data_IF_559948084809
#
_entry.id   IF_559948084809
#
_cell.length_a   1.000
_cell.length_b   1.000
_cell.length_c   1.000
_cell.angle_alpha   90.00
_cell.angle_beta   90.00
_cell.angle_gamma   90.00
#
_symmetry.space_group_name_H-M   'P 1'
#
loop_
_entity.id
_entity.type
_entity.pdbx_description
1 polymer ?
#
# COMPACT_ATOMS: atom_id res chain seq x y z
N UNK A 1 4.61 -2.37 -6.07
CA UNK A 1 5.21 -2.31 -4.59
C UNK A 1 4.34 -2.62 -3.71
N UNK A 2 3.97 -3.35 -2.30
CA UNK A 2 3.60 -3.04 -1.49
C UNK A 2 3.39 -1.63 -0.64
N UNK A 3 1.82 -1.54 0.17
CA UNK A 3 2.24 -0.84 0.76
C UNK A 3 2.46 -0.55 2.20
N UNK A 4 2.19 -2.21 2.67
CA UNK A 4 2.76 -2.53 4.09
C UNK A 4 4.02 -2.03 4.59
N UNK A 5 5.46 -2.16 4.04
CA UNK A 5 6.63 -1.81 4.88
C UNK A 5 6.77 -0.38 4.57
N UNK A 6 6.01 0.28 3.63
CA UNK A 6 6.53 2.20 4.15
C UNK A 6 5.60 2.19 5.69
N UNK A 7 4.70 1.29 5.92
CA UNK A 7 4.16 2.09 7.29
C UNK A 7 4.75 1.74 8.61
N UNK A 8 4.29 2.18 9.32
CA UNK A 8 4.90 1.90 11.26
C UNK A 8 3.44 0.39 11.75
N UNK A 9 3.31 0.09 11.12
CA UNK A 9 2.03 -0.89 11.26
C UNK A 9 2.62 -2.13 11.03
N UNK A 10 2.12 -3.29 11.63
CA UNK A 10 1.72 -4.89 11.24
C UNK A 10 0.54 -5.07 11.36
N UNK A 11 -0.32 -6.39 11.23
CA UNK A 11 -1.30 -6.92 10.74
C UNK A 11 -2.00 -7.28 9.69
N UNK A 12 -3.51 -7.56 9.65
CA UNK A 12 -3.88 -8.62 8.45
C UNK A 12 -5.13 -7.72 7.86
N UNK A 13 -5.94 -6.63 8.72
CA UNK A 13 -6.85 -6.11 8.75
C UNK A 13 -6.60 -4.36 8.23
N UNK A 14 -6.15 -4.49 6.84
CA UNK A 14 -5.27 -3.60 6.41
C UNK A 14 -6.36 -3.03 4.59
N UNK A 15 -6.45 -2.18 4.68
CA UNK A 15 -7.40 -1.73 3.28
C UNK A 15 -7.17 -0.56 3.02
N UNK A 16 -6.73 -0.75 1.48
CA UNK A 16 -6.12 0.76 0.91
C UNK A 16 -7.17 0.95 -0.08
N UNK A 17 -7.57 2.07 0.24
CA UNK A 17 -8.85 2.63 -1.73
C UNK A 17 -7.87 3.24 -2.08
N UNK A 18 -8.20 2.89 -3.39
CA UNK A 18 -7.63 3.86 -4.36
C UNK A 18 -9.06 4.05 -5.64
N UNK A 19 -8.64 5.89 -5.41
CA UNK A 19 -10.18 6.37 -5.83
C UNK A 19 -9.91 7.13 -6.87
N UNK A 20 -10.35 7.17 -8.40
CA UNK A 20 -10.30 8.14 -9.20
C UNK A 20 -10.61 9.31 -9.72
N UNK A 21 -10.59 10.54 -9.69
CA UNK A 21 -11.60 11.54 -10.06
C UNK A 21 -11.88 11.78 -11.19
N UNK A 22 -11.11 10.72 -12.08
CA UNK A 22 -12.08 11.10 -13.55
C UNK A 22 -11.71 9.44 -13.99
N UNK A 23 -12.62 9.06 -15.41
CA UNK A 23 -12.63 7.93 -15.81
C UNK A 23 -10.96 7.44 -15.93
N UNK A 24 -10.70 6.21 -16.10
CA UNK A 24 -9.06 5.38 -16.38
C UNK A 24 -9.70 4.20 -16.98
N UNK A 25 -9.25 4.29 -18.37
CA UNK A 25 -9.10 3.42 -19.48
C UNK A 25 -8.26 2.02 -18.68
N UNK A 26 -8.85 0.85 -18.53
CA UNK A 26 -7.97 -0.19 -17.97
C UNK A 26 -6.60 -0.09 -17.58
N UNK A 27 -5.40 0.18 -19.07
CA UNK A 27 -4.57 -0.10 -19.23
C UNK A 27 -3.50 1.36 -18.30
N UNK A 28 -4.19 2.22 -17.93
CA UNK A 28 -3.61 3.22 -17.00
C UNK A 28 -4.26 3.01 -15.61
N UNK A 29 -5.37 2.11 -15.08
CA UNK A 29 -6.23 1.79 -13.79
C UNK A 29 -4.94 0.94 -13.31
N UNK A 30 -5.18 0.97 -11.80
CA UNK A 30 -4.16 0.29 -11.01
C UNK A 30 -4.14 -1.82 -11.43
N UNK A 31 -2.93 -1.69 -11.48
CA UNK A 31 -2.81 -3.54 -11.64
C UNK A 31 -2.34 -4.02 -10.03
N UNK A 32 -3.49 -5.10 -10.14
CA UNK A 32 -3.60 -5.75 -8.88
C UNK A 32 -3.19 -7.56 -9.01
N UNK A 33 -1.98 -7.59 -8.22
CA UNK A 33 -1.44 -9.12 -8.33
C UNK A 33 -1.99 -9.87 -7.39
N UNK A 34 -3.18 -11.11 -7.48
CA UNK A 34 -3.84 -11.75 -6.69
C UNK A 34 -3.36 -12.71 -5.88
N UNK A 35 -3.67 -12.89 -5.01
CA UNK A 35 -3.19 -13.61 -3.91
C UNK A 35 -1.25 -13.77 -3.52
N UNK A 36 -0.87 -12.05 -3.86
CA UNK A 36 0.16 -11.64 -3.31
C UNK A 36 0.55 -11.50 -2.01
N UNK A 37 -0.76 -11.00 -1.34
CA UNK A 37 -0.83 -10.24 0.07
C UNK A 37 -0.81 -11.44 0.91
N UNK A 38 -0.62 -12.78 0.54
CA UNK A 38 0.25 -13.76 1.28
C UNK A 38 1.52 -14.37 1.12
N UNK A 39 2.43 -13.57 0.92
CA UNK A 39 3.68 -13.72 0.33
C UNK A 39 4.09 -14.06 1.69
N UNK A 40 5.08 -14.42 2.50
CA UNK A 40 6.04 -15.25 3.88
C UNK A 40 6.77 -13.68 4.09
N UNK A 41 7.39 -12.67 2.80
CA UNK A 41 8.04 -11.76 3.06
C UNK A 41 7.51 -10.80 2.35
N UNK A 42 7.63 -8.86 3.21
CA UNK A 42 7.39 -8.40 2.36
C UNK A 42 8.09 -7.86 0.81
N UNK A 43 7.80 -7.22 0.17
CA UNK A 43 8.84 -6.58 -1.52
C UNK A 43 9.36 -5.48 -0.75
N UNK A 44 10.47 -5.63 -0.40
CA UNK A 44 11.41 -4.80 -0.07
C UNK A 44 10.93 -2.92 -0.92
N UNK A 45 10.83 -2.01 0.46
CA UNK A 45 10.32 -0.78 0.07
C UNK A 45 11.10 -0.27 -0.75
N UNK A 46 11.23 0.42 -1.90
CA UNK A 46 12.19 1.42 -2.28
C UNK A 46 11.61 2.77 -2.09
N UNK A 47 12.65 3.89 -2.52
CA UNK A 47 12.15 5.12 -2.39
C UNK A 47 12.18 5.57 -3.83
N UNK A 48 10.57 6.95 -4.08
CA UNK A 48 10.58 6.87 -5.02
C UNK A 48 10.80 7.63 -6.04
N UNK A 49 11.56 8.29 -5.76
CA UNK A 49 12.59 9.49 -6.34
C UNK A 49 13.62 9.00 -6.80
N UNK A 50 14.28 8.02 -6.64
CA UNK A 50 15.82 7.53 -6.31
C UNK A 50 16.22 5.78 -6.51
N UNK A 51 14.68 4.91 -6.54
CA UNK A 51 14.76 3.93 -6.31
C UNK A 51 16.07 2.55 -5.90
N UNK A 52 16.51 3.66 -4.59
CA UNK A 52 17.32 3.17 -3.70
C UNK A 52 16.27 2.36 -2.40
N UNK A 53 16.94 1.32 -2.01
CA UNK A 53 16.52 0.93 -0.42
C UNK A 53 15.98 1.73 0.60
N UNK A 54 14.86 1.65 0.76
CA UNK A 54 14.27 2.44 1.52
C UNK A 54 14.75 2.51 3.19
N UNK A 55 15.18 0.88 3.24
CA UNK A 55 16.06 0.41 4.65
C UNK A 55 16.78 -0.03 3.90
N UNK A 56 18.22 0.26 4.82
CA UNK A 56 19.30 -0.54 5.13
C UNK A 56 19.42 -1.94 5.49
N UNK A 57 18.04 -2.54 5.99
CA UNK A 57 18.54 -4.14 6.45
C UNK A 57 17.62 -5.14 5.43
N UNK A 58 18.40 -5.42 4.72
CA UNK A 58 18.05 -6.22 3.59
C UNK A 58 17.36 -7.84 3.89
N UNK A 59 17.43 -8.82 4.91
CA UNK A 59 17.04 -9.49 5.61
C UNK A 59 15.77 -9.65 6.00
N UNK A 60 15.16 -8.72 5.91
CA UNK A 60 13.59 -8.55 6.06
C UNK A 60 12.45 -8.52 4.87
N UNK A 61 13.16 -8.20 4.34
CA UNK A 61 12.58 -8.06 2.69
C UNK A 61 12.91 -9.04 1.96
N UNK A 62 12.49 -9.28 0.53
CA UNK A 62 12.25 -10.25 -0.52
C UNK A 62 12.24 -8.61 -1.92
N UNK A 63 13.21 -9.35 -2.84
CA UNK A 63 12.71 -8.56 -4.40
C UNK A 63 11.48 -8.52 -5.01
N UNK A 64 10.94 -8.12 -5.04
CA UNK A 64 10.10 -7.95 -6.36
C UNK A 64 10.03 -9.05 -7.33
N UNK A 65 8.98 -10.01 -7.38
CA UNK A 65 9.02 -11.04 -8.12
C UNK A 65 9.03 -10.96 -9.58
N UNK A 66 9.63 -11.52 -10.57
CA UNK A 66 9.39 -11.29 -11.80
C UNK A 66 7.82 -11.21 -12.11
N UNK A 67 7.12 -10.48 -12.44
CA UNK A 67 5.59 -10.16 -12.74
C UNK A 67 5.14 -10.74 -13.75
N UNK A 68 5.96 -10.70 -14.99
CA UNK A 68 6.06 -11.41 -16.25
C UNK A 68 6.09 -13.09 -16.92
N UNK A 69 6.65 -13.26 -15.81
CA UNK A 69 6.85 -14.60 -15.81
C UNK A 69 5.49 -15.37 -15.50
N UNK A 70 4.09 -14.76 -15.34
CA UNK A 70 2.85 -14.91 -14.85
C UNK A 70 2.72 -16.18 -13.47
N UNK A 71 3.74 -15.67 -12.30
CA UNK A 71 3.48 -15.76 -11.16
C UNK A 71 2.27 -15.30 -10.28
N UNK A 72 1.75 -14.70 -11.12
CA UNK A 72 0.48 -13.97 -9.95
C UNK A 72 -0.66 -13.67 -11.47
N UNK A 73 -1.63 -13.89 -11.22
CA UNK A 73 -2.93 -13.25 -11.73
C UNK A 73 -2.95 -12.21 -11.84
N UNK A 74 -3.05 -11.28 -13.00
CA UNK A 74 -3.14 -9.75 -12.62
C UNK A 74 -4.70 -9.30 -13.44
N UNK A 75 -5.05 -8.80 -12.45
CA UNK A 75 -6.53 -8.19 -12.19
C UNK A 75 -6.04 -6.09 -12.53
N UNK A 76 -6.83 -5.60 -13.57
CA UNK A 76 -6.83 -4.68 -13.58
C UNK A 76 -8.87 -4.04 -14.35
N UNK A 77 -9.36 -3.30 -14.09
CA UNK A 77 -10.23 -2.71 -14.56
C UNK A 77 -10.23 -1.23 -15.04
N UNK A 78 -11.26 -0.74 -16.46
CA UNK A 78 -11.75 0.65 -16.07
C UNK A 78 -12.48 1.26 -15.26
N UNK A 79 -12.22 2.28 -15.38
CA UNK A 79 -13.14 2.84 -13.78
C UNK A 79 -13.49 4.54 -14.49
N UNK A 80 -14.89 4.31 -13.95
CA UNK A 80 -15.47 6.02 -13.93
C UNK A 80 -15.68 6.43 -12.51
N UNK A 81 -15.88 7.77 -12.97
CA UNK A 81 -15.79 8.43 -11.60
C UNK A 81 -16.77 7.91 -10.66
N UNK A 82 -16.90 7.35 -8.92
CA UNK A 82 -17.74 7.09 -8.05
C UNK A 82 -17.17 4.99 -7.87
N UNK A 83 -16.14 4.70 -8.69
CA UNK A 83 -16.09 3.86 -8.61
C UNK A 83 -14.53 3.32 -7.18
N UNK A 84 -14.26 2.23 -6.96
CA UNK A 84 -13.19 2.04 -6.14
C UNK A 84 -12.62 1.37 -6.27
N UNK A 85 -11.44 0.79 -6.60
CA UNK A 85 -10.37 0.01 -6.29
C UNK A 85 -10.09 -0.47 -5.00
N UNK A 86 -10.05 -1.37 -4.17
CA UNK A 86 -10.13 -2.14 -2.82
C UNK A 86 -9.36 -2.87 -2.47
N UNK A 87 -7.80 -2.92 -1.82
CA UNK A 87 -6.65 -3.84 -1.82
C UNK A 87 -6.06 -3.80 -0.33
N UNK A 88 -5.61 -4.84 -0.08
CA UNK A 88 -4.61 -4.72 1.33
C UNK A 88 -3.34 -4.39 1.11
N UNK A 89 -2.89 -3.88 2.32
CA UNK A 89 -1.45 -3.37 2.19
C UNK A 89 -0.38 -4.30 1.45
N UNK A 90 -0.86 -5.67 2.23
CA UNK A 90 0.48 -6.75 1.33
C UNK A 90 0.12 -6.74 -0.06
N UNK A 91 -1.05 -6.48 -0.83
CA UNK A 91 -1.10 -6.54 -2.50
C UNK A 91 -0.18 -5.70 -3.08
N UNK A 92 0.58 -6.72 -3.75
CA UNK A 92 1.52 -6.03 -5.03
C UNK A 92 0.97 -5.31 -6.04
N UNK A 93 0.72 -4.03 -6.10
CA UNK A 93 0.46 -3.20 -7.06
C UNK A 93 1.39 -2.40 -7.62
N UNK A 94 0.52 -1.74 -8.50
CA UNK A 94 1.18 -1.10 -9.63
C UNK A 94 0.64 0.06 -10.53
N UNK A 95 0.98 0.99 -10.90
CA UNK A 95 -0.30 1.98 -12.20
C UNK A 95 1.04 1.92 -13.09
N UNK A 96 0.46 2.47 -14.18
CA UNK A 96 1.34 2.28 -15.24
C UNK A 96 1.22 4.29 -15.42
N UNK A 97 2.46 4.92 -15.79
CA UNK A 97 2.53 6.39 -16.19
C UNK A 97 1.07 6.50 -17.31
N UNK A 98 0.59 8.20 -16.41
CA UNK A 98 -0.48 8.55 -17.40
C UNK A 98 0.34 9.27 -18.75
N UNK A 99 -0.06 8.23 -19.53
CA UNK A 99 -0.12 8.74 -20.94
C UNK A 99 -0.65 9.57 -21.75
N UNK A 100 -1.61 10.65 -21.23
CA UNK A 100 -2.99 11.51 -21.76
C UNK A 100 -1.94 12.80 -21.14
N UNK A 101 -2.88 13.74 -21.99
CA UNK A 101 -2.11 15.04 -21.97
C UNK A 101 -3.01 15.32 -20.80
N UNK A 102 -4.06 15.29 -20.15
CA UNK A 102 -4.37 15.68 -19.30
C UNK A 102 -4.57 15.49 -17.84
N UNK A 103 -4.56 16.29 -17.00
CA UNK A 103 -4.23 15.94 -15.55
C UNK A 103 -5.00 15.38 -14.95
N UNK A 104 -4.96 14.36 -13.73
CA UNK A 104 -5.55 13.11 -13.33
C UNK A 104 -5.49 12.84 -11.99
N UNK A 105 -6.78 12.84 -11.44
CA UNK A 105 -6.29 12.85 -9.59
C UNK A 105 -7.07 11.69 -9.01
N UNK A 106 -6.17 11.31 -8.23
CA UNK A 106 -6.26 10.12 -7.56
C UNK A 106 -6.95 10.31 -5.79
N UNK A 107 -7.96 9.97 -5.09
CA UNK A 107 -7.75 10.02 -3.74
C UNK A 107 -7.30 8.86 -3.34
N UNK A 108 -6.26 8.66 -2.48
CA UNK A 108 -5.71 6.99 -1.58
C UNK A 108 -5.71 7.67 -0.49
N UNK A 109 -6.97 6.69 0.25
CA UNK A 109 -7.56 6.47 1.38
C UNK A 109 -6.53 5.21 2.00
N UNK A 110 -6.79 4.95 3.42
CA UNK A 110 -5.93 4.19 4.52
C UNK A 110 -6.87 3.32 5.66
N UNK A 111 -7.09 2.95 5.39
CA UNK A 111 -7.85 1.93 7.26
C UNK A 111 -7.39 0.56 7.50
N UNK A 112 -7.67 1.14 8.47
CA UNK A 112 -6.96 -0.54 9.51
C UNK A 112 -7.81 -0.71 10.54
N UNK A 113 -8.04 -2.12 10.92
CA UNK A 113 -8.89 -2.65 11.97
C UNK A 113 -8.33 -2.83 13.06
N UNK A 114 -9.10 -4.28 13.95
CA UNK A 114 -8.52 -4.19 15.28
C UNK A 114 -7.40 -4.78 15.43
N UNK A 115 -6.69 -5.59 14.44
CA UNK A 115 -5.81 -6.20 14.74
C UNK A 115 -4.18 -5.14 14.25
N UNK A 116 -4.54 -4.06 13.83
CA UNK A 116 -3.41 -3.53 13.85
C UNK A 116 -2.63 -2.77 14.60
N UNK A 117 -1.51 -3.38 14.86
CA UNK A 117 -0.46 -2.72 16.01
C UNK A 117 1.06 -1.79 14.91
N UNK A 118 1.15 -0.79 15.83
CA UNK A 118 2.38 -0.11 16.37
C UNK A 118 3.26 -1.34 15.78
N UNK A 119 4.24 -0.90 14.83
CA UNK A 119 5.61 -1.77 14.50
C UNK A 119 6.79 -0.87 13.99
N UNK A 120 7.85 -0.72 14.82
CA UNK A 120 8.61 0.27 14.56
C UNK A 120 9.68 -0.49 13.16
N UNK A 121 9.94 0.79 12.34
CA UNK A 121 10.26 0.15 11.41
C UNK A 121 12.19 0.32 11.31
N UNK A 122 13.18 0.13 9.92
CA UNK A 122 14.95 0.05 10.33
C UNK A 122 14.83 1.71 9.85
N UNK A 123 13.92 2.61 9.39
CA UNK A 123 14.54 3.70 9.32
C UNK A 123 12.66 4.34 9.36
N UNK A 124 12.51 5.60 8.35
CA UNK A 124 11.79 6.61 8.76
C UNK A 124 10.55 5.77 7.94
N UNK A 125 9.58 5.98 8.03
CA UNK A 125 8.26 5.57 7.59
C UNK A 125 7.39 7.04 6.91
N UNK A 126 6.26 6.37 5.92
CA UNK A 126 5.85 7.24 5.00
C UNK A 126 4.18 6.93 5.46
N UNK A 127 3.25 7.76 6.08
CA UNK A 127 4.20 8.83 6.76
C UNK A 127 4.70 8.76 7.81
N UNK A 128 5.84 9.78 7.76
CA UNK A 128 5.83 9.49 9.37
C UNK A 128 5.48 10.60 10.67
N UNK A 129 5.13 9.44 11.75
CA UNK A 129 4.72 10.12 13.12
C UNK A 129 5.63 10.26 13.91
N UNK A 130 6.38 11.79 13.76
CA UNK A 130 7.67 12.42 14.74
C UNK A 130 6.33 11.83 16.04
N UNK A 131 5.67 12.75 16.70
CA UNK A 131 4.74 12.24 18.07
C UNK A 131 4.70 10.61 18.19
N UNK A 132 4.17 9.77 17.66
CA UNK A 132 3.32 8.86 18.00
C UNK A 132 3.87 8.31 19.14
N UNK A 133 5.06 7.98 19.81
CA UNK A 133 5.19 7.78 21.15
C UNK A 133 4.76 6.38 21.30
N UNK A 134 4.54 5.25 20.32
CA UNK A 134 3.97 3.97 20.56
C UNK A 134 5.52 3.07 20.53
N UNK A 135 5.37 1.47 21.31
CA UNK A 135 6.19 0.89 21.41
C UNK A 135 5.62 -0.63 19.92
N UNK A 136 6.47 -1.25 20.08
CA UNK A 136 5.92 -2.84 18.79
C UNK A 136 5.01 -3.31 19.81
N UNK A 137 3.84 -3.63 18.98
CA UNK A 137 2.85 -4.15 19.47
C UNK A 137 1.38 -3.70 20.22
N UNK A 138 1.91 -2.18 20.27
CA UNK A 138 0.87 -1.44 20.76
C UNK A 138 -0.56 -1.12 19.94
N UNK A 139 -1.87 -1.26 19.95
CA UNK A 139 -2.34 -0.50 19.03
C UNK A 139 -2.75 0.60 19.20
N UNK A 140 -2.63 1.49 18.14
CA UNK A 140 -2.65 2.74 17.37
C UNK A 140 -3.67 3.46 18.11
N UNK A 141 -3.00 4.85 18.56
CA UNK A 141 -3.40 5.54 19.28
C UNK A 141 -4.77 6.53 18.63
N UNK A 142 -5.95 6.44 18.91
CA UNK A 142 -7.32 6.75 18.41
C UNK A 142 -7.32 8.45 18.54
N UNK A 143 -6.68 8.88 18.93
CA UNK A 143 -6.37 10.39 18.88
C UNK A 143 -5.52 10.66 17.31
N UNK A 144 -4.98 9.83 16.91
CA UNK A 144 -3.93 9.95 15.71
C UNK A 144 -5.05 9.07 14.84
N UNK A 145 -5.93 8.15 15.12
CA UNK A 145 -6.16 7.04 14.42
C UNK A 145 -7.61 7.20 14.99
N UNK A 146 -8.71 8.52 14.49
CA UNK A 146 -9.86 7.82 14.62
C UNK A 146 -10.73 6.68 14.08
N UNK A 147 -11.46 5.85 15.23
CA UNK A 147 -12.81 4.99 14.80
C UNK A 147 -13.85 5.87 14.13
N UNK A 148 -13.65 5.65 13.04
CA UNK A 148 -14.72 5.45 11.68
C UNK A 148 -16.31 4.26 11.89
N UNK A 149 -15.78 3.68 12.46
CA UNK A 149 -16.54 2.53 12.74
C UNK A 149 -16.79 1.49 13.44
N UNK A 150 -18.09 1.90 14.91
CA UNK A 150 -17.99 0.84 15.64
C UNK A 150 -19.41 0.14 15.55
N UNK A 151 -19.84 -1.39 16.25
CA UNK A 151 -20.46 -2.13 15.85
C UNK A 151 -21.41 -2.20 17.02
#
# INVERSE_FOLDING_TARGET
HQDMPYYFIEGDQTISFWIPLEKREKKLSLKCALGSHKLSKYIRPTSWSTNESFYQNDALFMDLPEMDKGNFEIKQWSIEPGDAVVFNYKLIHSAEANTHSKETQTLSMRLIGDDARYQQRPGKTSPNFENINQTDGEQLREDLFPIVYSK
#
